data_IF_394483584388
#
_entry.id   IF_394483584388
#
_cell.length_a   1.000
_cell.length_b   1.000
_cell.length_c   1.000
_cell.angle_alpha   90.00
_cell.angle_beta   90.00
_cell.angle_gamma   90.00
#
_symmetry.space_group_name_H-M   'P 1'
#
loop_
_entity.id
_entity.type
_entity.pdbx_description
1 polymer ?
#
# COMPACT_ATOMS: atom_id res chain seq x y z
N UNK A 1 -1.84 -15.27 -15.30
CA UNK A 1 -0.41 -14.78 -16.09
C UNK A 1 0.16 -14.03 -14.94
N UNK A 2 1.49 -13.75 -15.13
CA UNK A 2 2.07 -12.45 -14.81
C UNK A 2 2.08 -11.84 -15.78
N UNK A 3 2.01 -10.27 -15.41
CA UNK A 3 1.94 -9.54 -16.27
C UNK A 3 3.38 -8.96 -17.21
N UNK A 4 3.55 -9.01 -17.78
CA UNK A 4 4.84 -8.50 -18.75
C UNK A 4 5.01 -6.99 -18.50
N UNK A 5 6.21 -6.72 -17.43
CA UNK A 5 6.58 -5.04 -17.09
C UNK A 5 7.29 -5.20 -18.34
N UNK A 6 7.45 -3.69 -18.54
CA UNK A 6 8.59 -3.38 -19.48
C UNK A 6 10.06 -2.69 -18.89
N UNK A 7 10.56 -3.45 -19.63
CA UNK A 7 12.26 -3.68 -19.15
C UNK A 7 12.65 -1.84 -18.18
N UNK A 8 12.30 -0.87 -18.54
CA UNK A 8 11.94 0.37 -17.42
C UNK A 8 11.87 0.31 -16.40
N UNK A 9 10.51 0.22 -16.56
CA UNK A 9 10.08 -0.43 -15.42
C UNK A 9 11.09 -1.06 -14.38
N UNK A 10 10.50 -2.23 -14.60
CA UNK A 10 11.44 -2.95 -13.89
C UNK A 10 13.04 -2.49 -13.82
N UNK A 11 13.84 -1.70 -14.40
CA UNK A 11 14.99 -1.48 -13.80
C UNK A 11 14.53 0.04 -13.10
N UNK A 12 13.50 0.22 -12.81
CA UNK A 12 13.41 1.28 -12.11
C UNK A 12 12.92 0.97 -10.56
N UNK A 13 11.83 0.28 -10.95
CA UNK A 13 11.55 -0.67 -9.19
C UNK A 13 12.71 -1.31 -9.04
N UNK A 14 13.47 -1.90 -9.76
CA UNK A 14 14.99 -2.90 -9.11
C UNK A 14 16.04 -2.00 -8.47
N UNK A 15 15.65 -0.91 -8.57
CA UNK A 15 16.97 0.30 -8.24
C UNK A 15 15.92 1.06 -6.90
N UNK A 16 14.96 1.48 -7.09
CA UNK A 16 14.40 1.79 -5.81
C UNK A 16 14.20 0.90 -4.89
N UNK A 17 13.93 -0.82 -4.84
CA UNK A 17 13.96 -1.87 -4.03
C UNK A 17 15.42 -1.94 -3.25
N UNK A 18 16.11 -1.12 -4.03
CA UNK A 18 17.98 -1.10 -3.01
C UNK A 18 17.57 -0.37 -1.61
N UNK A 19 16.98 0.76 -1.57
CA UNK A 19 16.36 1.86 -0.96
C UNK A 19 15.27 0.96 0.08
N UNK A 20 14.35 0.54 -0.28
CA UNK A 20 12.84 0.36 0.76
C UNK A 20 12.76 -0.86 0.73
N UNK A 21 12.44 -1.28 1.94
CA UNK A 21 12.28 -2.34 3.07
C UNK A 21 10.75 -2.61 2.53
N UNK A 22 10.54 -4.06 2.39
CA UNK A 22 9.82 -5.10 1.75
C UNK A 22 9.41 -5.79 2.96
N UNK A 23 8.45 -6.17 3.32
CA UNK A 23 7.42 -7.17 4.26
C UNK A 23 6.69 -8.03 3.68
N UNK A 24 6.33 -9.36 3.85
CA UNK A 24 5.65 -10.09 3.04
C UNK A 24 4.17 -10.51 3.49
N UNK A 25 3.55 -10.59 2.79
CA UNK A 25 1.75 -10.73 3.32
C UNK A 25 2.10 -11.71 4.93
N UNK A 26 2.79 -12.74 4.50
CA UNK A 26 2.35 -13.36 6.11
C UNK A 26 3.19 -12.79 7.19
N UNK A 27 4.37 -12.42 7.01
CA UNK A 27 5.29 -11.43 8.26
C UNK A 27 3.89 -10.60 8.32
N UNK A 28 3.30 -9.31 7.71
CA UNK A 28 2.32 -8.85 7.92
C UNK A 28 1.41 -9.46 8.68
N UNK A 29 0.64 -10.31 8.44
CA UNK A 29 -0.45 -10.80 8.69
C UNK A 29 -0.14 -11.37 10.34
N UNK A 30 1.17 -11.68 10.70
CA UNK A 30 1.97 -12.05 12.23
C UNK A 30 1.82 -10.96 13.05
N UNK A 31 2.31 -10.13 12.34
CA UNK A 31 2.58 -8.49 13.30
C UNK A 31 1.28 -8.07 13.57
N UNK A 32 0.51 -8.37 12.71
CA UNK A 32 -1.07 -7.73 13.24
C UNK A 32 -1.76 -8.67 13.97
N UNK A 33 -1.60 -9.79 13.90
CA UNK A 33 -2.08 -10.91 14.93
C UNK A 33 -1.46 -10.41 16.60
N UNK A 34 0.06 -9.90 16.71
CA UNK A 34 1.00 -10.00 17.52
C UNK A 34 0.27 -8.16 18.10
N UNK A 35 -0.70 -7.56 17.67
CA UNK A 35 -0.94 -6.42 18.10
C UNK A 35 -0.87 -5.16 17.88
N UNK A 36 0.31 -5.27 16.69
CA UNK A 36 1.38 -4.47 16.18
C UNK A 36 0.38 -3.34 14.94
N UNK A 37 0.30 -1.97 15.02
CA UNK A 37 -0.93 -0.86 14.55
C UNK A 37 0.26 -0.67 13.34
N UNK A 38 -0.63 -0.26 12.32
CA UNK A 38 -0.17 0.14 10.86
C UNK A 38 -0.93 1.09 10.44
N UNK A 39 -0.74 2.68 9.92
CA UNK A 39 -1.38 3.30 8.93
C UNK A 39 -1.16 2.16 7.79
N UNK A 40 -2.11 1.77 7.07
CA UNK A 40 -2.29 0.75 5.66
C UNK A 40 -2.75 1.54 4.62
N UNK A 41 -1.77 2.19 3.67
CA UNK A 41 -2.06 3.11 2.23
C UNK A 41 -2.20 2.19 1.24
N UNK A 42 -3.29 2.33 0.43
CA UNK A 42 -3.25 2.02 -1.18
C UNK A 42 -2.93 2.83 -2.06
N UNK A 43 -2.13 2.56 -2.94
CA UNK A 43 -1.46 3.78 -3.92
C UNK A 43 -2.26 2.82 -5.12
N UNK A 44 -3.05 1.82 -5.23
CA UNK A 44 -3.56 2.32 -6.82
C UNK A 44 -4.36 3.02 -7.36
N UNK A 45 -4.90 2.60 -8.61
CA UNK A 45 -5.86 3.32 -9.04
C UNK A 45 -7.21 3.63 -8.46
N UNK A 46 -7.89 4.59 -8.82
CA UNK A 46 -8.92 4.95 -8.21
C UNK A 46 -10.47 3.69 -8.51
N UNK A 47 -9.93 3.25 -9.96
CA UNK A 47 -10.63 2.17 -10.16
C UNK A 47 -10.51 0.44 -9.73
N UNK A 48 -9.30 0.50 -9.10
CA UNK A 48 -8.96 -0.92 -8.14
C UNK A 48 -9.32 -0.71 -6.83
N UNK A 49 -9.71 0.18 -6.32
CA UNK A 49 -9.68 1.18 -5.29
C UNK A 49 -11.34 0.51 -4.92
N UNK A 50 -11.74 0.71 -6.49
CA UNK A 50 -13.45 0.56 -6.16
C UNK A 50 -13.70 -0.43 -5.89
N UNK A 51 -13.36 -1.41 -6.61
CA UNK A 51 -13.33 -3.11 -6.58
C UNK A 51 -13.18 -3.71 -5.12
N UNK A 52 -12.55 -3.30 -4.20
CA UNK A 52 -11.94 -3.59 -2.92
C UNK A 52 -10.48 -3.04 -2.46
N UNK A 53 -10.08 -3.40 -1.48
CA UNK A 53 -8.86 -3.16 -0.68
C UNK A 53 -9.02 -3.73 0.78
N UNK A 54 -7.63 -3.83 1.18
CA UNK A 54 -7.35 -4.23 2.80
C UNK A 54 -8.09 -3.49 3.78
N UNK A 55 -8.62 -4.17 4.44
CA UNK A 55 -9.75 -3.60 5.30
C UNK A 55 -9.02 -2.72 6.61
N UNK A 56 -9.43 -1.24 6.86
CA UNK A 56 -8.80 -0.53 7.68
C UNK A 56 -7.42 0.67 6.55
N UNK A 57 -7.62 0.15 5.36
CA UNK A 57 -7.14 0.79 4.13
C UNK A 57 -7.66 2.21 4.14
N UNK A 58 -6.52 3.15 3.82
CA UNK A 58 -6.44 4.86 3.22
C UNK A 58 -5.99 4.61 1.84
N UNK A 59 -7.08 5.22 1.09
CA UNK A 59 -6.36 5.37 -0.42
C UNK A 59 -5.93 6.42 -0.93
N UNK A 60 -4.88 6.43 -1.14
CA UNK A 60 -4.02 7.71 -1.39
C UNK A 60 -2.96 7.21 -2.83
N UNK A 61 -3.35 7.81 -3.97
CA UNK A 61 -3.14 6.92 -5.19
C UNK A 61 -1.61 7.39 -5.68
N UNK A 62 -0.62 6.72 -6.12
CA UNK A 62 0.64 6.78 -6.51
C UNK A 62 0.41 8.33 -6.76
N UNK A 63 0.20 8.72 -8.03
CA UNK A 63 -0.26 9.91 -8.59
C UNK A 63 -0.32 11.39 -7.75
N UNK A 64 -1.51 11.07 -6.78
CA UNK A 64 -1.09 12.52 -5.71
C UNK A 64 -0.39 12.15 -4.54
N UNK A 65 -0.29 11.32 -4.38
CA UNK A 65 0.55 10.65 -2.34
C UNK A 65 1.41 11.83 -2.45
N UNK A 66 2.08 12.18 -2.84
CA UNK A 66 3.33 13.35 -2.70
C UNK A 66 2.65 14.50 -2.17
N UNK A 67 1.51 14.89 -2.65
CA UNK A 67 1.38 15.75 -3.00
C UNK A 67 0.13 16.22 -1.34
N UNK A 68 -0.48 15.04 -0.93
CA UNK A 68 -1.64 14.81 0.53
C UNK A 68 -0.96 14.59 0.97
N UNK A 69 0.24 13.22 1.44
CA UNK A 69 0.68 12.86 2.70
C UNK A 69 0.75 13.37 3.61
N UNK A 70 1.70 14.68 3.59
CA UNK A 70 1.92 15.46 4.86
C UNK A 70 0.79 15.94 5.33
N UNK A 71 -0.45 16.13 5.19
CA UNK A 71 -1.67 17.00 5.78
C UNK A 71 -2.36 15.35 6.38
N UNK A 72 -2.00 14.79 5.44
CA UNK A 72 -2.66 13.32 6.23
C UNK A 72 -2.25 12.61 7.08
N UNK A 73 -0.96 12.50 7.51
CA UNK A 73 -0.12 11.91 7.96
C UNK A 73 1.29 12.69 8.47
N UNK A 74 1.04 13.80 8.81
CA UNK A 74 2.49 14.68 9.30
C UNK A 74 3.23 14.38 10.06
N UNK A 75 3.34 12.84 10.91
CA UNK A 75 4.21 12.23 11.97
C UNK A 75 5.14 11.30 10.81
N UNK A 76 6.61 11.64 10.38
CA UNK A 76 7.59 11.30 9.43
C UNK A 76 7.75 9.77 10.32
N UNK A 77 7.76 9.30 11.39
CA UNK A 77 7.91 8.33 11.59
C UNK A 77 7.20 7.61 11.92
N UNK A 78 5.83 7.88 11.23
CA UNK A 78 4.12 6.60 11.66
C UNK A 78 4.77 5.51 11.06
N UNK A 79 4.27 4.45 11.50
CA UNK A 79 4.66 2.62 10.93
C UNK A 79 3.76 2.88 9.84
N UNK A 80 4.21 2.89 8.78
CA UNK A 80 3.16 2.86 7.78
C UNK A 80 3.75 1.85 6.53
N UNK A 81 2.29 0.96 6.41
CA UNK A 81 2.59 -0.05 5.02
C UNK A 81 1.94 0.40 3.73
N UNK A 82 2.66 0.61 2.74
CA UNK A 82 2.04 0.58 1.80
C UNK A 82 1.79 -0.82 0.73
N UNK A 83 0.58 -0.76 -0.30
CA UNK A 83 0.60 -1.73 -1.72
C UNK A 83 -0.19 -1.07 -2.50
N UNK A 84 0.21 -2.09 -3.28
CA UNK A 84 -0.28 -1.74 -4.64
C UNK A 84 -0.78 -3.18 -5.15
N UNK A 85 -1.09 -3.12 -6.40
CA UNK A 85 -1.33 -4.34 -7.48
C UNK A 85 -0.55 -5.87 -6.97
N UNK A 86 0.51 -5.77 -7.00
CA UNK A 86 1.70 -7.19 -7.31
C UNK A 86 3.07 -6.09 -6.36
N UNK A 87 3.14 -5.21 -5.70
CA UNK A 87 4.34 -4.53 -4.84
C UNK A 87 5.41 -3.95 -5.32
N UNK A 88 4.95 -3.31 -7.00
CA UNK A 88 6.14 -2.69 -7.40
C UNK A 88 5.86 -1.48 -7.20
N UNK A 89 4.49 -0.63 -7.55
CA UNK A 89 4.18 0.89 -7.58
C UNK A 89 4.56 1.45 -6.38
N UNK A 90 4.07 0.58 -5.24
CA UNK A 90 4.19 1.16 -3.70
C UNK A 90 6.32 0.87 -3.37
N UNK A 91 6.53 0.52 -3.82
CA UNK A 91 8.08 0.62 -3.83
C UNK A 91 8.42 1.77 -4.36
N UNK A 92 8.23 2.32 -5.62
CA UNK A 92 8.35 3.61 -5.80
C UNK A 92 7.87 4.46 -5.39
N UNK A 93 6.64 4.44 -4.35
CA UNK A 93 5.61 5.52 -3.83
C UNK A 93 7.17 5.81 -2.35
N UNK A 94 7.29 4.38 -1.76
CA UNK A 94 8.38 4.49 -0.93
C UNK A 94 9.06 5.11 -0.68
N UNK A 95 9.69 4.71 -2.19
CA UNK A 95 11.34 5.45 -2.46
C UNK A 95 11.01 7.05 -2.58
N UNK A 96 10.02 8.01 -3.15
CA UNK A 96 9.83 9.29 -3.20
C UNK A 96 9.16 9.57 -1.36
N UNK A 97 8.88 8.75 -0.88
CA UNK A 97 8.33 9.77 0.20
C UNK A 97 9.66 9.38 1.36
N UNK A 98 10.11 8.52 1.49
CA UNK A 98 11.43 8.71 2.15
C UNK A 98 12.26 10.34 1.66
N UNK A 99 12.55 10.75 0.67
CA UNK A 99 12.94 11.75 0.23
C UNK A 99 12.81 12.85 0.91
N UNK A 100 10.69 12.56 1.26
CA UNK A 100 10.61 13.91 2.04
C UNK A 100 10.41 13.97 4.16
N UNK A 101 11.21 12.31 4.03
CA UNK A 101 11.17 12.56 5.48
C UNK A 101 10.65 11.60 6.24
N UNK A 102 9.90 10.45 5.60
CA UNK A 102 9.41 9.40 6.03
C UNK A 102 10.58 8.79 6.27
N UNK A 103 10.77 7.78 7.63
CA UNK A 103 11.63 7.07 7.66
C UNK A 103 11.30 5.72 8.55
N UNK A 104 10.00 5.31 8.59
CA UNK A 104 9.14 3.83 8.82
C UNK A 104 8.21 3.45 8.13
N UNK A 105 8.83 3.19 6.88
CA UNK A 105 7.30 2.42 5.43
C UNK A 105 8.11 1.52 5.07
N UNK A 106 7.10 0.55 5.02
CA UNK A 106 7.06 -0.73 4.65
C UNK A 106 6.74 -1.28 3.26
N UNK A 107 6.75 -1.75 2.24
CA UNK A 107 6.22 -2.15 0.67
C UNK A 107 5.38 -3.45 1.07
N UNK A 108 4.41 -3.78 0.94
CA UNK A 108 3.69 -5.11 1.21
C UNK A 108 4.25 -5.94 -0.18
N UNK A 109 5.01 -6.87 -0.10
CA UNK A 109 5.26 -7.60 -1.58
C UNK A 109 4.49 -9.02 -1.77
N UNK A 110 3.82 -8.84 -3.04
CA UNK A 110 3.24 -9.51 -3.31
C UNK A 110 1.69 -8.59 -3.24
N UNK A 111 1.66 -7.79 -2.54
CA UNK A 111 0.70 -6.51 -2.85
C UNK A 111 -1.09 -6.88 -2.83
N UNK A 112 -2.08 -6.75 -3.30
CA UNK A 112 -3.48 -6.78 -3.41
C UNK A 112 -3.70 -7.99 -3.69
N UNK A 113 -3.04 -8.13 -4.96
CA UNK A 113 -2.96 -9.84 -5.66
C UNK A 113 -2.64 -10.52 -4.78
N UNK A 114 -1.47 -10.58 -3.98
CA UNK A 114 -0.72 -12.02 -3.27
C UNK A 114 -2.22 -12.12 -2.07
N UNK A 115 -3.08 -10.87 -1.46
CA UNK A 115 -3.54 -10.61 -0.33
C UNK A 115 -4.52 -11.42 -0.52
N UNK A 116 -5.36 -11.32 -1.94
CA UNK A 116 -6.53 -12.21 -2.84
C UNK A 116 -6.24 -13.40 -2.30
N UNK A 117 -5.01 -13.71 -3.11
CA UNK A 117 -4.74 -15.40 -3.06
C UNK A 117 -4.66 -16.35 -2.34
N UNK A 118 -4.70 -15.77 -0.70
CA UNK A 118 -4.53 -16.04 0.40
C UNK A 118 -5.84 -16.49 0.59
N UNK A 119 -6.87 -16.03 0.03
CA UNK A 119 -8.22 -15.52 0.58
C UNK A 119 -8.46 -14.84 2.04
N UNK A 120 -7.93 -13.50 1.90
CA UNK A 120 -7.92 -12.91 3.19
C UNK A 120 -9.02 -11.75 3.60
N UNK A 121 -9.68 -11.36 4.61
CA UNK A 121 -10.54 -10.75 4.15
C UNK A 121 -10.53 -9.10 3.30
N UNK A 122 -11.46 -8.84 2.84
CA UNK A 122 -10.97 -7.39 1.95
C UNK A 122 -13.00 -6.39 2.15
N UNK A 123 -11.91 -5.08 2.35
CA UNK A 123 -13.54 -4.34 2.45
C UNK A 123 -13.76 -3.93 1.10
N UNK A 124 -15.39 -2.91 0.41
CA UNK A 124 -15.85 -2.57 -0.60
C UNK A 124 -16.06 -0.96 -0.08
N UNK A 125 -15.83 0.03 -0.90
CA UNK A 125 -16.12 1.24 -0.56
C UNK A 125 -17.81 1.74 -0.47
N UNK A 126 -18.49 0.67 -1.81
CA UNK A 126 -19.91 1.10 -2.02
C UNK A 126 -20.35 0.25 -0.06
N UNK A 127 -20.00 -0.69 0.24
CA UNK A 127 -20.87 -1.00 1.75
C UNK A 127 -20.11 -0.25 2.82
N UNK A 128 -19.04 0.57 3.21
CA UNK A 128 -18.45 1.73 3.36
C UNK A 128 -19.27 2.62 4.32
N UNK A 129 -19.42 3.28 2.51
CA UNK A 129 -20.53 4.42 2.02
C UNK A 129 -22.03 4.23 2.61
N UNK A 130 -22.64 3.63 2.71
CA UNK A 130 -23.69 2.91 3.03
C UNK A 130 -23.68 2.98 4.57
N UNK A 131 -22.88 1.67 4.78
CA UNK A 131 -22.55 2.19 6.77
C UNK A 131 -22.37 3.33 7.36
N UNK A 132 -21.66 4.33 6.58
CA UNK A 132 -21.66 5.66 7.31
C UNK A 132 -23.09 6.66 7.33
N UNK A 133 -23.76 6.54 5.79
CA UNK A 133 -24.62 7.19 5.54
C UNK A 133 -25.75 7.14 6.59
N UNK A 134 -25.52 5.97 7.21
CA UNK A 134 -26.42 5.05 8.30
C UNK A 134 -26.71 5.84 9.53
N UNK A 135 -25.13 5.96 9.77
CA UNK A 135 -24.81 6.54 11.33
C UNK A 135 -25.56 8.04 11.84
#
# INVERSE_FOLDING_TARGET
MAHDHSPGFLALVQDAKSRVKELTIDKFVTRLQGGEQFIVLDTREDHEWAQGHLPGAHHMSKGTIERDIEAAIPQKDAPIVCYCGGGFRSVLVIDNLQKMGYTNMLSLDGGWRGWNERGLPLAVPEAEVESAGRA
#
